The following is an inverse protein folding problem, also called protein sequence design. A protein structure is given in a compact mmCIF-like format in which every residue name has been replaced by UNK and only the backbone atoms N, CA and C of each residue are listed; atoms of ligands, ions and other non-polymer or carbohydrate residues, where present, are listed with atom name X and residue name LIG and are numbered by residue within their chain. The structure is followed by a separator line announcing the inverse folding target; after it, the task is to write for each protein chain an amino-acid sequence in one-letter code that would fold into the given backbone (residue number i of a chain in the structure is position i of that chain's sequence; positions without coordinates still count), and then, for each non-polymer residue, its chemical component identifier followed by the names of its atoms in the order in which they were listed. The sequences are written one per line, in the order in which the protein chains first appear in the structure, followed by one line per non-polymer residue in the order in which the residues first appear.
data_IF_950419831782
#
_entry.id   IF_950419831782
#
_cell.length_a   1.000
_cell.length_b   1.000
_cell.length_c   1.000
_cell.angle_alpha   90.00
_cell.angle_beta   90.00
_cell.angle_gamma   90.00
#
_symmetry.space_group_name_H-M   'P 1'
#
loop_
_entity.id
_entity.type
_entity.pdbx_description
1 polymer ?
#
# COMPACT_ATOMS: atom_id res chain seq x y z
N UNK A 1 9.89 0.36 10.76
CA UNK A 1 9.52 -0.20 9.39
C UNK A 1 8.77 -1.86 9.66
N UNK A 2 8.19 -1.41 8.37
CA UNK A 2 7.58 -3.22 8.42
C UNK A 2 8.72 -4.55 8.35
N UNK A 3 8.47 -5.45 9.16
CA UNK A 3 9.07 -6.34 9.39
C UNK A 3 9.77 -7.21 7.98
N UNK A 4 10.76 -7.73 7.56
CA UNK A 4 10.79 -7.81 5.85
C UNK A 4 10.26 -9.34 6.18
N UNK A 5 10.68 -9.80 7.55
CA UNK A 5 10.23 -11.49 7.40
C UNK A 5 8.07 -11.81 6.95
N UNK A 6 7.42 -10.39 7.27
CA UNK A 6 6.16 -10.53 7.25
C UNK A 6 5.77 -9.94 5.62
N UNK A 7 6.60 -9.39 5.25
CA UNK A 7 6.62 -8.84 3.84
C UNK A 7 7.12 -9.84 2.76
N UNK A 8 7.84 -10.32 3.11
CA UNK A 8 8.41 -11.72 2.36
C UNK A 8 6.85 -12.64 2.41
N UNK A 9 6.57 -13.56 3.76
CA UNK A 9 5.38 -14.12 3.47
C UNK A 9 4.23 -13.54 2.98
N UNK A 10 3.75 -12.70 3.06
CA UNK A 10 2.58 -12.10 1.94
C UNK A 10 2.83 -12.67 0.96
N UNK A 11 4.23 -11.76 0.14
CA UNK A 11 4.49 -12.28 -1.34
C UNK A 11 4.17 -13.72 -1.73
N UNK A 12 4.29 -15.05 -0.71
CA UNK A 12 4.26 -15.86 -1.36
C UNK A 12 2.51 -16.50 -1.19
N UNK A 13 2.72 -17.30 -2.09
CA UNK A 13 0.80 -17.76 -2.42
C UNK A 13 0.96 -18.19 -1.01
N UNK A 14 -0.39 -17.96 -0.67
CA UNK A 14 -1.02 -18.77 1.17
C UNK A 14 -1.96 -19.89 0.67
N UNK A 15 -1.78 -20.94 1.27
CA UNK A 15 -2.33 -22.10 1.22
C UNK A 15 -3.81 -21.89 1.32
N UNK A 16 -4.68 -20.87 1.58
CA UNK A 16 -5.94 -20.35 1.77
C UNK A 16 -6.44 -19.11 1.46
N UNK A 17 -6.82 -19.31 0.32
CA UNK A 17 -7.06 -17.58 -0.52
C UNK A 17 -7.67 -17.08 0.52
N UNK A 18 -8.23 -17.17 1.80
CA UNK A 18 -8.97 -15.88 2.53
C UNK A 18 -7.19 -15.51 3.70
N UNK A 19 -6.35 -15.94 3.24
CA UNK A 19 -5.44 -15.49 4.13
C UNK A 19 -4.53 -14.22 3.46
N UNK A 20 -4.48 -14.41 2.13
CA UNK A 20 -4.40 -13.15 1.35
C UNK A 20 -4.51 -11.67 1.72
N UNK A 21 -3.92 -11.34 2.10
CA UNK A 21 -3.78 -9.56 2.69
C UNK A 21 -3.07 -8.75 2.03
N UNK A 22 -3.52 -7.36 1.85
CA UNK A 22 -2.72 -6.05 1.06
C UNK A 22 -1.54 -5.36 1.69
N UNK A 23 -0.58 -4.86 1.68
CA UNK A 23 0.58 -4.44 1.90
C UNK A 23 1.01 -2.67 1.41
N UNK A 24 1.32 -2.15 1.45
CA UNK A 24 1.94 -1.16 0.81
C UNK A 24 2.99 -1.74 0.61
N UNK A 25 3.04 -1.51 -1.32
CA UNK A 25 4.42 -1.53 -1.80
C UNK A 25 5.35 -1.03 -1.42
N UNK A 26 5.47 0.28 -1.16
CA UNK A 26 6.42 0.96 -0.98
C UNK A 26 7.14 1.40 0.52
N UNK A 27 6.07 0.87 1.52
CA UNK A 27 6.59 0.63 3.08
C UNK A 27 6.17 -0.39 3.70
N UNK A 28 5.74 -1.23 3.27
CA UNK A 28 5.15 -2.48 3.40
C UNK A 28 4.20 -2.47 4.84
N UNK A 29 3.23 -1.45 5.49
CA UNK A 29 2.63 -1.32 5.82
C UNK A 29 1.10 -2.47 6.06
N UNK A 30 0.39 -2.76 6.84
CA UNK A 30 -0.42 -4.35 6.59
C UNK A 30 -1.86 -3.61 6.11
N UNK A 31 -2.04 -1.85 6.85
CA UNK A 31 -3.16 -1.55 7.31
C UNK A 31 -3.51 -0.44 6.20
N UNK A 32 -4.39 0.03 6.10
CA UNK A 32 -5.01 1.45 4.98
C UNK A 32 -4.40 1.40 4.36
N UNK A 33 -4.29 0.23 3.06
CA UNK A 33 -3.63 -0.03 2.01
C UNK A 33 -5.28 0.42 0.74
N UNK A 34 -4.62 1.46 0.21
CA UNK A 34 -5.69 2.15 -0.57
C UNK A 34 -5.62 0.94 -1.89
N UNK A 35 -6.65 -0.01 -2.52
CA UNK A 35 -6.27 -1.43 -2.77
C UNK A 35 -6.09 -0.60 -4.68
N UNK A 36 -6.27 0.59 -4.99
CA UNK A 36 -6.34 1.25 -6.17
C UNK A 36 -4.70 1.45 -7.04
N UNK A 37 -4.04 1.87 -5.50
CA UNK A 37 -3.07 2.53 -5.68
C UNK A 37 -2.06 1.67 -5.28
N UNK A 38 -2.22 0.45 -4.48
CA UNK A 38 -1.30 -0.19 -3.78
C UNK A 38 -0.41 0.19 -2.79
N UNK A 39 -0.82 1.45 -2.12
CA UNK A 39 -0.04 2.37 -1.16
C UNK A 39 -1.09 2.64 -0.11
N UNK A 40 0.13 2.65 0.86
CA UNK A 40 -0.81 3.15 1.98
C UNK A 40 -1.31 4.43 2.32
N UNK A 41 -2.47 5.02 2.77
CA UNK A 41 -2.63 6.43 3.07
C UNK A 41 -1.70 7.38 3.39
N UNK A 42 -0.46 6.80 4.38
CA UNK A 42 0.67 8.02 3.86
C UNK A 42 1.52 7.81 3.07
N UNK A 43 2.01 6.96 2.40
CA UNK A 43 2.80 6.71 1.29
C UNK A 43 1.66 7.53 0.27
N UNK A 44 0.57 6.97 0.14
CA UNK A 44 -0.15 8.15 -0.78
C UNK A 44 -0.27 9.60 -1.16
N UNK A 45 -0.47 9.92 -0.04
CA UNK A 45 -0.78 11.19 0.61
C UNK A 45 0.49 11.92 -0.14
N UNK A 46 1.74 11.78 0.57
CA UNK A 46 3.70 11.70 0.11
C UNK A 46 3.58 11.92 -1.25
N UNK A 47 3.23 10.99 -2.07
CA UNK A 47 3.35 10.94 -3.31
C UNK A 47 2.58 11.82 -4.40
N UNK A 48 0.97 12.07 -4.12
CA UNK A 48 0.24 12.99 -4.29
C UNK A 48 0.79 14.09 -4.44
N UNK A 49 1.33 14.32 -2.86
CA UNK A 49 1.75 15.84 -2.39
C UNK A 49 3.19 16.41 -3.73
N UNK A 50 3.93 14.87 -3.85
CA UNK A 50 5.13 15.53 -4.76
C UNK A 50 4.30 14.83 -6.24
N UNK A 51 3.65 15.35 -6.92
CA UNK A 51 3.28 15.14 -8.23
C UNK A 51 3.05 13.61 -8.63
N UNK A 52 3.41 12.61 -7.91
CA UNK A 52 4.18 11.39 -8.44
C UNK A 52 2.71 10.20 -9.01
N UNK A 53 1.61 10.56 -8.50
CA UNK A 53 0.38 10.23 -8.60
C UNK A 53 -0.45 11.09 -9.72
N UNK A 54 -0.50 10.76 -10.85
CA UNK A 54 -1.07 11.08 -12.23
C UNK A 54 -2.38 11.39 -11.55
N UNK A 55 -3.46 12.66 -11.91
CA UNK A 55 -4.96 12.85 -12.17
C UNK A 55 -4.94 13.08 -10.34
N UNK A 56 -4.19 12.85 -10.13
CA UNK A 56 -4.56 13.35 -8.30
C UNK A 56 -4.06 14.86 -7.77
N UNK A 57 -4.98 15.46 -7.73
CA UNK A 57 -5.46 16.66 -6.90
C UNK A 57 -5.82 16.81 -5.73
N UNK A 58 -5.41 17.91 -4.83
CA UNK A 58 -6.42 18.07 -3.82
C UNK A 58 -7.58 18.32 -4.13
N UNK A 59 -8.65 17.54 -3.50
CA UNK A 59 -9.96 17.99 -3.16
C UNK A 59 -10.19 19.19 -2.63
N UNK A 60 -10.70 19.86 -3.44
CA UNK A 60 -11.46 21.19 -2.97
C UNK A 60 -13.01 21.56 -3.30
N UNK A 61 -14.07 21.41 -2.78
CA UNK A 61 -15.54 21.79 -2.90
C UNK A 61 -15.93 23.08 -1.89
#
# INVERSE_FOLDING_TARGET
MAKKSMIAKQQRKQKFKVQEYTRCERCGRPHSVIRKFKLCRICFRELAYKGQIPGVKKASW
#
